data_IF_182363786712
#
_entry.id   IF_182363786712
#
_cell.length_a   1.000
_cell.length_b   1.000
_cell.length_c   1.000
_cell.angle_alpha   90.00
_cell.angle_beta   90.00
_cell.angle_gamma   90.00
#
_symmetry.space_group_name_H-M   'P 1'
#
loop_
_entity.id
_entity.type
_entity.pdbx_description
1 polymer ?
#
# COMPACT_ATOMS: atom_id res chain seq x y z
N UNK A 1 -35.29 21.04 -15.15
CA UNK A 1 -33.95 20.18 -14.68
C UNK A 1 -33.10 20.83 -14.16
N UNK A 2 -32.64 20.78 -12.60
CA UNK A 2 -31.84 22.09 -12.13
C UNK A 2 -30.49 21.25 -12.40
N UNK A 3 -29.50 21.81 -13.18
CA UNK A 3 -28.24 20.83 -13.24
C UNK A 3 -27.32 21.18 -12.33
N UNK A 4 -26.80 20.12 -11.53
CA UNK A 4 -26.35 20.04 -10.59
C UNK A 4 -25.51 20.63 -9.97
N UNK A 5 -24.61 21.85 -9.67
CA UNK A 5 -23.55 22.42 -9.10
C UNK A 5 -22.44 21.77 -9.00
N UNK A 6 -21.58 21.59 -9.94
CA UNK A 6 -20.45 21.03 -9.95
C UNK A 6 -19.79 21.05 -8.53
N UNK A 7 -18.61 20.36 -7.86
CA UNK A 7 -17.74 20.10 -6.88
C UNK A 7 -17.58 21.43 -6.91
N UNK A 8 -17.20 22.17 -5.89
CA UNK A 8 -16.64 23.58 -6.11
C UNK A 8 -15.34 23.07 -5.27
N UNK A 9 -14.30 23.65 -5.08
CA UNK A 9 -13.18 23.86 -4.80
C UNK A 9 -13.02 24.16 -3.02
N UNK A 10 -13.89 24.85 -2.38
CA UNK A 10 -14.46 25.09 -1.22
C UNK A 10 -15.13 23.76 -0.70
N UNK A 11 -15.53 22.57 -1.20
CA UNK A 11 -16.39 21.34 -1.13
C UNK A 11 -15.03 20.46 -1.48
N UNK A 12 -13.91 20.78 -1.61
CA UNK A 12 -12.89 19.28 -1.90
C UNK A 12 -11.74 20.05 -1.26
N UNK A 13 -11.75 19.25 -0.13
CA UNK A 13 -10.68 19.43 0.03
C UNK A 13 -9.25 18.69 -0.45
N UNK A 14 -7.93 19.31 -1.45
CA UNK A 14 -7.40 18.85 -2.13
C UNK A 14 -6.04 18.26 -1.29
N UNK A 15 -5.74 17.29 -2.08
CA UNK A 15 -4.40 16.26 -1.57
C UNK A 15 -3.39 16.85 -1.42
N UNK A 16 -2.60 17.88 -1.19
CA UNK A 16 -1.70 18.68 -1.23
C UNK A 16 -0.28 18.06 -0.34
N UNK A 17 0.69 17.89 -1.34
CA UNK A 17 1.64 17.57 -1.18
C UNK A 17 3.07 18.24 -0.45
N UNK A 18 3.40 18.51 0.69
CA UNK A 18 4.25 19.21 1.03
C UNK A 18 5.28 18.86 0.75
N UNK A 19 6.42 20.02 0.23
CA UNK A 19 7.75 19.44 -0.41
C UNK A 19 8.81 19.12 0.48
N UNK A 20 7.84 18.82 2.25
CA UNK A 20 9.52 18.26 2.88
C UNK A 20 9.83 16.95 2.92
N UNK A 21 9.27 16.25 1.86
CA UNK A 21 9.73 15.02 1.27
C UNK A 21 8.67 14.53 1.94
N UNK A 22 9.46 12.64 1.53
CA UNK A 22 8.20 11.73 1.85
C UNK A 22 9.04 10.17 1.87
N UNK A 23 8.13 8.81 2.65
CA UNK A 23 8.85 8.27 2.68
C UNK A 23 7.80 7.38 2.24
N UNK A 24 8.62 5.86 1.68
CA UNK A 24 7.60 5.13 0.67
C UNK A 24 7.89 3.46 1.27
N UNK A 25 6.79 2.88 2.04
CA UNK A 25 6.76 1.64 2.58
C UNK A 25 6.28 0.95 1.56
N UNK A 26 5.93 -0.33 1.72
CA UNK A 26 5.41 -1.56 1.19
C UNK A 26 5.25 -2.72 2.63
N UNK A 27 3.85 -3.18 2.48
CA UNK A 27 3.37 -3.38 3.32
C UNK A 27 2.18 -4.92 2.78
N UNK A 28 2.26 -5.39 3.70
CA UNK A 28 0.98 -6.58 3.56
C UNK A 28 -0.05 -6.77 5.15
N UNK A 29 -1.50 -7.18 4.34
CA UNK A 29 -2.70 -7.27 5.65
C UNK A 29 -3.94 -8.41 5.00
N UNK A 30 -3.76 -9.55 5.95
CA UNK A 30 -4.68 -10.26 5.33
C UNK A 30 -5.81 -10.12 6.95
N UNK A 31 -6.59 -10.76 6.32
CA UNK A 31 -7.92 -10.49 7.37
C UNK A 31 -7.53 -11.12 9.67
N UNK A 32 -6.60 -11.45 9.12
CA UNK A 32 -6.00 -12.05 10.44
C UNK A 32 -4.95 -10.64 11.22
N UNK A 33 -5.08 -9.76 9.69
CA UNK A 33 -4.28 -8.38 10.59
C UNK A 33 -3.37 -7.79 9.80
N UNK A 34 -2.03 -7.13 10.26
CA UNK A 34 -1.32 -6.51 9.44
C UNK A 34 -0.20 -7.36 9.69
N UNK A 35 0.58 -7.36 8.37
CA UNK A 35 1.76 -8.54 8.02
C UNK A 35 2.96 -7.47 8.07
N UNK A 36 4.36 -8.08 8.14
CA UNK A 36 5.69 -7.24 7.88
C UNK A 36 5.15 -5.96 6.72
N UNK A 37 6.48 -5.17 7.65
CA UNK A 37 6.28 -3.46 6.34
C UNK A 37 7.81 -3.24 6.15
N UNK A 38 8.36 -2.92 4.79
CA UNK A 38 9.24 -2.65 4.47
C UNK A 38 9.73 -1.24 3.96
N UNK A 39 10.53 -0.69 4.27
CA UNK A 39 10.90 0.88 3.40
C UNK A 39 11.39 0.74 2.17
N UNK A 40 10.87 1.17 1.05
CA UNK A 40 11.44 1.79 -0.14
C UNK A 40 12.08 2.90 -0.16
N UNK A 41 13.79 2.59 -0.71
CA UNK A 41 14.32 3.97 -0.46
C UNK A 41 14.70 4.26 -2.27
N UNK A 42 14.31 4.87 -2.61
CA UNK A 42 14.13 5.09 -4.09
C UNK A 42 12.75 5.15 -4.56
N UNK A 43 12.55 4.29 -6.34
CA UNK A 43 11.87 3.79 -6.80
C UNK A 43 11.70 1.97 -6.83
N UNK A 44 11.13 1.50 -6.50
CA UNK A 44 10.04 0.47 -6.41
C UNK A 44 10.36 -0.09 -8.06
N UNK A 45 11.67 -0.46 -8.29
CA UNK A 45 11.57 -2.09 -9.52
C UNK A 45 10.92 -3.50 -9.43
N UNK A 46 10.89 -3.75 -10.82
CA UNK A 46 10.14 -5.41 -10.51
C UNK A 46 11.01 -6.16 -9.56
N UNK A 47 12.40 -6.15 -9.79
CA UNK A 47 13.43 -6.91 -9.24
C UNK A 47 13.20 -6.63 -7.29
N UNK A 48 12.99 -5.62 -7.16
CA UNK A 48 12.72 -5.75 -5.88
C UNK A 48 11.44 -5.51 -5.15
N UNK A 49 10.25 -6.12 -6.02
CA UNK A 49 9.03 -5.78 -5.76
C UNK A 49 9.08 -7.73 -5.43
N UNK A 50 9.59 -8.02 -6.61
CA UNK A 50 9.87 -9.53 -6.44
C UNK A 50 10.25 -10.01 -5.38
N UNK A 51 11.62 -9.47 -4.58
CA UNK A 51 12.32 -9.88 -3.43
C UNK A 51 11.41 -9.95 -2.08
N UNK A 52 10.66 -8.10 -2.07
CA UNK A 52 9.80 -8.38 -0.93
C UNK A 52 8.40 -9.33 -0.73
N UNK A 53 8.15 -10.10 -2.21
CA UNK A 53 6.96 -10.93 -2.26
C UNK A 53 7.77 -12.43 -1.86
N UNK A 54 8.79 -12.52 -1.85
CA UNK A 54 9.59 -13.88 -1.66
C UNK A 54 10.17 -13.89 -0.33
N UNK A 55 10.19 -12.82 0.31
CA UNK A 55 10.75 -12.50 1.66
C UNK A 55 9.83 -11.83 2.59
N UNK A 56 9.55 -11.15 2.40
CA UNK A 56 8.24 -9.82 3.45
C UNK A 56 6.85 -10.90 3.85
N UNK A 57 6.19 -11.19 2.44
CA UNK A 57 5.20 -11.68 2.26
C UNK A 57 5.04 -12.96 3.01
N UNK A 58 5.58 -13.95 2.15
CA UNK A 58 6.04 -15.18 2.97
C UNK A 58 6.43 -14.95 4.06
N UNK A 59 7.03 -14.38 4.91
CA UNK A 59 7.03 -13.97 6.68
C UNK A 59 6.08 -13.76 6.94
N UNK A 60 5.35 -12.63 6.77
CA UNK A 60 4.03 -12.66 7.21
C UNK A 60 3.07 -13.47 6.83
N UNK A 61 2.78 -14.03 5.97
CA UNK A 61 2.03 -15.33 6.10
C UNK A 61 2.20 -16.20 6.88
N UNK A 62 3.64 -16.21 6.99
CA UNK A 62 3.85 -17.52 8.13
C UNK A 62 3.43 -17.09 9.07
N UNK A 63 3.96 -16.30 9.96
CA UNK A 63 3.41 -15.36 11.03
C UNK A 63 1.62 -15.37 11.30
N UNK A 64 0.88 -15.19 10.21
CA UNK A 64 -0.63 -15.13 10.44
C UNK A 64 -1.13 -16.54 10.57
N UNK A 65 0.28 -17.92 9.55
CA UNK A 65 -0.30 -19.32 9.72
C UNK A 65 -0.88 -19.77 8.35
N UNK A 66 -1.00 -18.37 7.77
CA UNK A 66 -1.82 -18.98 6.31
C UNK A 66 -0.39 -19.69 4.98
N UNK A 67 -1.47 -20.07 4.42
CA UNK A 67 -0.87 -20.51 2.99
C UNK A 67 -0.90 -19.86 2.12
N UNK A 68 0.11 -19.71 1.16
CA UNK A 68 0.41 -18.56 0.16
C UNK A 68 -1.19 -19.09 -1.00
N UNK A 69 -1.13 -20.18 -0.88
CA UNK A 69 -1.85 -21.04 -2.22
C UNK A 69 -3.61 -20.47 -1.55
N UNK A 70 -3.72 -19.68 -0.67
CA UNK A 70 -4.95 -19.85 0.00
C UNK A 70 -5.21 -17.99 -0.14
N UNK A 71 -4.00 -17.05 -0.75
CA UNK A 71 -4.43 -15.81 -0.40
C UNK A 71 -4.40 -15.24 -1.67
N UNK A 72 -4.46 -14.28 -2.15
CA UNK A 72 -4.19 -13.07 -3.32
C UNK A 72 -3.90 -12.05 -3.31
N UNK A 73 -2.43 -12.07 -3.97
CA UNK A 73 -2.18 -10.93 -3.39
C UNK A 73 -1.72 -9.70 -4.71
#
# INVERSE_FOLDING_TARGET
>A
KMAGEGLSDRLVEGTLKFGEGSVMMWGCMAWEGVGYVTKIDGRMGGDLYLQILKDELQESLKYHGLNPSDIIF
#
